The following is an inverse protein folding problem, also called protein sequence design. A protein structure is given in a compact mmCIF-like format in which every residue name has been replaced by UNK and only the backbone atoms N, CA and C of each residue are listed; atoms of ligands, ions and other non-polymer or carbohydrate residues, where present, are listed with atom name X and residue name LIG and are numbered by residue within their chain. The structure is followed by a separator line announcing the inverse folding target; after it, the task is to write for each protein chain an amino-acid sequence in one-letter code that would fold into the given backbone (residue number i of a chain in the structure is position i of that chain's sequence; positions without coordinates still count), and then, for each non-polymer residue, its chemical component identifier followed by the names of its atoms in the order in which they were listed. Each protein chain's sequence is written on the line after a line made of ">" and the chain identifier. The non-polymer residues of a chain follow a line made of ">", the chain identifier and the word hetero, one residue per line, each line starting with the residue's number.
data_IF_608637811825
#
_entry.id   IF_608637811825
#
_cell.length_a   1.000
_cell.length_b   1.000
_cell.length_c   1.000
_cell.angle_alpha   90.00
_cell.angle_beta   90.00
_cell.angle_gamma   90.00
#
_symmetry.space_group_name_H-M   'P 1'
#
loop_
_entity.id
_entity.type
_entity.pdbx_description
1 polymer ?
#
# COMPACT_ATOMS: atom_id res chain seq x y z
N UNK A 1 1.55 -7.90 62.53
CA UNK A 1 1.71 -9.26 62.48
C UNK A 1 1.66 -9.87 60.72
N UNK A 2 2.70 -9.70 60.31
CA UNK A 2 3.92 -10.99 61.03
C UNK A 2 3.98 -11.98 60.01
N UNK A 3 4.62 -12.48 59.06
CA UNK A 3 4.52 -14.10 58.46
C UNK A 3 4.56 -13.68 57.13
N UNK A 4 5.36 -13.97 56.08
CA UNK A 4 6.30 -14.40 56.19
C UNK A 4 6.56 -16.06 55.75
N UNK A 5 6.74 -16.32 54.69
CA UNK A 5 7.09 -18.09 54.58
C UNK A 5 8.16 -18.30 53.33
N UNK A 6 9.04 -19.41 53.57
CA UNK A 6 10.02 -19.36 52.45
C UNK A 6 10.51 -20.67 52.21
N UNK A 7 10.02 -21.20 50.95
CA UNK A 7 11.02 -22.45 50.55
C UNK A 7 11.20 -21.93 48.61
N UNK A 8 12.04 -22.17 48.02
CA UNK A 8 13.59 -22.47 48.22
C UNK A 8 14.13 -23.54 48.01
N UNK A 9 15.38 -23.95 46.95
CA UNK A 9 15.83 -25.14 46.59
C UNK A 9 15.82 -26.34 45.72
N UNK A 10 15.96 -26.79 44.76
CA UNK A 10 17.94 -27.40 44.69
C UNK A 10 17.42 -27.55 42.69
N UNK A 11 18.86 -27.34 42.10
CA UNK A 11 20.77 -27.96 41.81
C UNK A 11 20.35 -29.30 41.34
N UNK A 12 21.01 -29.51 40.19
CA UNK A 12 21.12 -30.61 39.46
C UNK A 12 21.60 -30.02 37.63
N UNK A 13 22.59 -29.65 37.36
CA UNK A 13 24.38 -30.66 37.41
C UNK A 13 24.30 -31.18 36.34
N UNK A 14 25.16 -30.81 35.21
CA UNK A 14 25.83 -30.98 33.91
C UNK A 14 26.23 -33.29 33.53
N UNK A 15 26.14 -33.18 32.34
CA UNK A 15 27.29 -33.92 31.78
C UNK A 15 27.59 -34.14 30.28
N UNK A 16 28.73 -34.17 30.14
CA UNK A 16 29.57 -33.62 29.16
C UNK A 16 29.75 -35.21 28.60
N UNK A 17 29.91 -35.12 27.01
CA UNK A 17 30.60 -36.52 26.54
C UNK A 17 31.21 -35.17 25.03
N UNK A 18 32.47 -35.77 25.37
CA UNK A 18 33.76 -35.80 24.47
C UNK A 18 33.96 -36.22 23.00
N UNK A 19 34.08 -35.24 21.89
CA UNK A 19 34.90 -35.55 21.12
C UNK A 19 35.41 -37.59 20.46
N UNK A 20 35.45 -37.32 19.46
CA UNK A 20 35.63 -38.12 18.04
C UNK A 20 36.64 -37.02 16.95
N UNK A 21 37.86 -36.38 17.13
CA UNK A 21 38.46 -35.22 16.16
C UNK A 21 38.88 -36.54 14.80
N UNK A 22 39.15 -36.14 13.92
CA UNK A 22 39.93 -36.17 12.29
C UNK A 22 40.62 -35.31 12.19
N UNK A 23 41.62 -35.55 11.99
CA UNK A 23 42.85 -33.98 11.71
C UNK A 23 42.81 -34.72 10.68
N UNK A 24 42.44 -33.67 9.45
CA UNK A 24 43.05 -33.43 7.98
C UNK A 24 43.87 -32.14 7.69
N UNK A 25 45.12 -31.92 8.11
CA UNK A 25 45.99 -30.64 7.51
C UNK A 25 45.76 -29.97 6.42
N UNK A 26 44.85 -29.06 5.46
CA UNK A 26 45.54 -28.70 4.28
C UNK A 26 44.80 -27.25 4.70
N UNK A 27 45.70 -25.94 4.47
CA UNK A 27 45.55 -24.61 4.19
C UNK A 27 46.15 -24.52 3.01
N UNK A 28 45.82 -23.71 2.23
CA UNK A 28 45.34 -22.30 2.30
C UNK A 28 44.29 -21.30 1.99
N UNK A 29 44.42 -19.93 2.74
CA UNK A 29 44.15 -18.87 2.42
C UNK A 29 42.50 -18.49 1.56
N UNK A 30 41.51 -18.14 1.68
CA UNK A 30 40.69 -17.48 0.88
C UNK A 30 40.01 -16.56 2.40
N UNK A 31 39.97 -15.26 2.33
CA UNK A 31 38.91 -14.29 2.66
C UNK A 31 37.82 -13.69 2.28
N UNK A 32 37.06 -13.26 3.21
CA UNK A 32 36.24 -12.68 3.53
C UNK A 32 34.37 -13.65 3.22
N UNK A 33 33.28 -12.96 3.20
CA UNK A 33 32.06 -13.56 3.43
C UNK A 33 30.86 -13.61 4.85
N UNK A 34 30.99 -12.21 5.46
CA UNK A 34 29.65 -12.10 6.42
C UNK A 34 28.39 -12.13 4.80
N UNK A 35 28.02 -13.01 5.22
CA UNK A 35 26.24 -13.44 4.31
C UNK A 35 25.61 -12.32 5.13
N UNK A 36 25.66 -11.28 4.14
CA UNK A 36 24.14 -10.59 4.56
C UNK A 36 22.81 -10.91 4.15
N UNK A 37 21.83 -10.99 4.85
CA UNK A 37 20.81 -11.41 4.31
C UNK A 37 20.16 -10.88 2.61
N UNK A 38 20.42 -11.94 1.73
CA UNK A 38 19.86 -11.61 0.58
C UNK A 38 18.34 -10.90 0.63
N UNK A 39 18.17 -9.77 0.75
CA UNK A 39 16.98 -9.04 0.14
C UNK A 39 16.48 -9.59 -1.92
N UNK A 40 15.92 -10.76 -1.40
CA UNK A 40 15.68 -10.99 -3.40
C UNK A 40 14.92 -9.42 -3.68
N UNK A 41 15.83 -8.57 -4.74
CA UNK A 41 15.32 -7.67 -5.76
C UNK A 41 14.30 -8.42 -6.84
N UNK A 42 12.63 -7.90 -6.30
CA UNK A 42 12.28 -8.16 -7.61
C UNK A 42 12.37 -6.51 -8.81
N UNK A 43 13.44 -6.91 -10.05
CA UNK A 43 13.73 -5.90 -10.03
C UNK A 43 13.25 -5.75 -11.78
N UNK A 44 12.42 -7.02 -11.94
CA UNK A 44 11.17 -6.66 -13.15
C UNK A 44 10.30 -5.25 -12.92
N UNK A 45 9.78 -4.45 -12.44
CA UNK A 45 8.75 -4.23 -12.01
C UNK A 45 8.88 -2.35 -12.50
N UNK A 46 9.86 -2.10 -13.15
CA UNK A 46 10.68 -0.81 -12.82
C UNK A 46 11.11 0.20 -14.16
N UNK A 47 10.43 0.04 -15.21
CA UNK A 47 10.77 -0.14 -16.76
C UNK A 47 9.68 1.33 -16.64
N UNK A 48 8.83 1.30 -16.18
CA UNK A 48 7.30 2.26 -16.93
C UNK A 48 7.73 3.78 -16.94
N UNK A 49 7.34 4.95 -17.98
CA UNK A 49 7.15 6.16 -17.58
C UNK A 49 5.68 6.33 -16.76
N UNK A 50 5.72 7.26 -16.12
CA UNK A 50 4.41 7.33 -15.21
C UNK A 50 3.27 7.59 -16.55
N UNK A 51 2.53 6.51 -17.01
CA UNK A 51 1.63 6.78 -17.79
C UNK A 51 0.15 7.50 -17.47
N UNK A 52 -1.08 7.93 -18.14
CA UNK A 52 -1.75 8.63 -17.85
C UNK A 52 -3.58 7.92 -18.07
N UNK A 53 -4.30 8.45 -18.15
CA UNK A 53 -5.73 7.96 -18.59
C UNK A 53 -6.05 8.11 -20.29
N UNK A 54 -6.68 7.38 -20.61
CA UNK A 54 -6.58 7.23 -22.16
C UNK A 54 -7.81 8.36 -22.34
N UNK A 55 -9.03 8.35 -21.00
CA UNK A 55 -10.10 9.07 -21.28
C UNK A 55 -9.92 10.61 -21.98
N UNK A 56 -10.85 10.73 -22.82
CA UNK A 56 -10.43 12.18 -23.12
C UNK A 56 -10.73 13.41 -22.04
N UNK A 57 -10.49 14.44 -21.80
CA UNK A 57 -10.54 15.60 -21.20
C UNK A 57 -10.19 16.96 -22.16
N UNK A 58 -11.16 17.78 -22.30
CA UNK A 58 -11.43 18.73 -22.82
C UNK A 58 -11.29 20.18 -22.39
N UNK A 59 -11.90 19.96 -20.85
CA UNK A 59 -11.21 21.26 -20.03
C UNK A 59 -10.26 22.08 -19.68
N UNK A 60 -10.26 23.55 -19.81
CA UNK A 60 -8.89 24.14 -19.71
C UNK A 60 -8.67 23.71 -18.16
N UNK A 61 -7.52 22.92 -18.02
CA UNK A 61 -7.07 22.19 -17.03
C UNK A 61 -6.28 21.56 -16.39
N UNK A 62 -6.30 20.74 -15.50
CA UNK A 62 -5.41 19.26 -15.42
C UNK A 62 -6.63 18.60 -15.41
N UNK A 63 -6.69 16.95 -16.62
CA UNK A 63 -7.63 16.23 -16.10
C UNK A 63 -8.30 15.87 -15.09
N UNK A 64 -9.21 15.35 -14.43
CA UNK A 64 -9.68 15.18 -13.33
C UNK A 64 -9.33 13.65 -13.35
N UNK A 65 -9.13 12.86 -14.39
CA UNK A 65 -9.06 11.65 -14.39
C UNK A 65 -7.52 11.08 -14.13
N UNK A 66 -6.56 12.06 -13.14
CA UNK A 66 -5.32 11.56 -13.16
C UNK A 66 -4.89 12.16 -12.04
N UNK A 67 -5.26 11.41 -10.94
CA UNK A 67 -4.60 12.14 -9.81
C UNK A 67 -2.53 11.96 -9.36
N UNK A 68 -1.98 12.48 -8.73
CA UNK A 68 -0.97 12.24 -8.02
C UNK A 68 -0.66 12.91 -6.73
N UNK A 69 0.15 12.07 -5.76
CA UNK A 69 0.24 12.87 -4.30
C UNK A 69 1.59 11.99 -3.81
N UNK A 70 2.36 12.79 -2.97
CA UNK A 70 3.74 12.66 -2.86
C UNK A 70 3.87 12.40 -1.13
N UNK A 71 4.55 10.98 -0.86
CA UNK A 71 5.16 11.13 0.48
C UNK A 71 6.50 11.53 0.90
N UNK A 72 6.46 11.44 2.35
CA UNK A 72 7.81 12.14 2.74
C UNK A 72 8.97 11.59 2.40
N UNK A 73 8.75 10.35 2.32
CA UNK A 73 10.20 8.98 1.86
C UNK A 73 10.73 9.30 0.44
N UNK A 74 9.69 10.49 -0.12
CA UNK A 74 10.24 10.95 -1.36
C UNK A 74 9.29 10.50 -2.70
N UNK A 75 9.05 8.72 -2.60
CA UNK A 75 7.82 8.18 -3.20
C UNK A 75 7.03 8.97 -3.78
N UNK A 76 6.20 9.34 -5.28
CA UNK A 76 5.23 9.74 -5.50
C UNK A 76 4.31 8.99 -5.84
N UNK A 77 2.74 8.64 -5.83
CA UNK A 77 1.45 7.61 -5.86
C UNK A 77 1.13 8.02 -7.03
N UNK A 78 0.56 8.19 -8.26
CA UNK A 78 -0.04 8.42 -9.21
C UNK A 78 -1.36 7.30 -9.47
N UNK A 79 -2.79 7.75 -9.54
CA UNK A 79 -3.58 7.48 -10.24
C UNK A 79 -4.33 7.34 -11.45
N UNK A 80 -4.81 6.58 -11.99
CA UNK A 80 -5.41 7.18 -13.62
C UNK A 80 -6.62 5.94 -13.75
N UNK A 81 -7.96 6.79 -14.43
CA UNK A 81 -8.76 5.72 -15.17
C UNK A 81 -8.32 5.00 -16.41
N UNK A 82 -8.67 3.87 -16.49
CA UNK A 82 -8.30 3.65 -17.55
C UNK A 82 -9.41 2.87 -18.54
N UNK A 83 -10.11 3.10 -19.58
CA UNK A 83 -11.73 2.95 -19.96
C UNK A 83 -11.47 1.60 -20.63
N UNK A 84 -12.52 0.52 -19.97
CA UNK A 84 -12.92 -0.93 -19.74
C UNK A 84 -11.70 -1.53 -19.43
N UNK A 85 -11.24 -1.06 -18.16
CA UNK A 85 -10.07 -1.54 -17.17
C UNK A 85 -10.12 -1.40 -16.09
N UNK A 86 -10.77 0.12 -15.57
CA UNK A 86 -10.89 0.46 -13.93
C UNK A 86 -10.03 1.62 -13.38
N UNK A 87 -9.41 1.85 -12.04
CA UNK A 87 -8.66 2.25 -11.83
C UNK A 87 -7.42 1.93 -11.54
N UNK A 88 -6.40 2.17 -11.82
CA UNK A 88 -5.04 2.02 -12.24
C UNK A 88 -3.85 2.77 -11.45
N UNK A 89 -3.02 2.11 -10.69
CA UNK A 89 -2.21 2.51 -9.78
C UNK A 89 -0.63 2.69 -10.12
N UNK A 90 -0.08 3.53 -10.01
CA UNK A 90 1.82 3.57 -10.18
C UNK A 90 2.15 4.60 -9.31
N UNK A 91 3.17 3.92 -9.00
CA UNK A 91 4.24 4.64 -8.21
C UNK A 91 6.02 5.30 -8.71
N UNK A 92 6.06 5.91 -8.25
CA UNK A 92 7.45 6.36 -8.52
C UNK A 92 8.50 5.80 -7.35
N UNK A 93 9.68 5.05 -7.24
CA UNK A 93 10.51 4.53 -6.59
C UNK A 93 11.79 5.54 -6.84
N UNK A 94 11.98 6.05 -5.66
CA UNK A 94 13.35 7.25 -5.57
C UNK A 94 14.48 6.15 -5.26
N UNK A 95 14.70 5.42 -4.81
CA UNK A 95 15.92 4.51 -4.97
C UNK A 95 16.02 4.33 -6.71
N UNK A 96 14.98 3.15 -6.94
CA UNK A 96 15.14 2.91 -8.49
C UNK A 96 15.54 4.08 -9.45
N UNK A 97 14.38 5.17 -9.13
CA UNK A 97 14.21 6.47 -10.28
C UNK A 97 13.47 6.03 -10.82
N UNK A 98 12.62 5.46 -11.08
CA UNK A 98 11.53 4.90 -12.32
C UNK A 98 10.07 4.86 -11.50
N UNK A 99 9.39 4.47 -12.33
CA UNK A 99 7.76 4.03 -12.20
C UNK A 99 7.85 2.85 -12.36
N UNK A 100 6.91 2.08 -11.28
CA UNK A 100 6.51 0.46 -11.38
C UNK A 100 5.55 0.70 -12.70
N UNK A 101 5.56 -0.46 -13.20
CA UNK A 101 4.84 -1.01 -14.27
C UNK A 101 2.63 -0.73 -13.70
N UNK A 102 2.02 -0.45 -14.51
CA UNK A 102 1.07 0.12 -13.99
C UNK A 102 0.01 -1.18 -13.58
N UNK A 103 -0.78 -1.05 -11.83
CA UNK A 103 -1.24 -2.16 -11.61
C UNK A 103 -2.95 -1.65 -11.82
N UNK A 104 -3.80 -2.38 -11.99
CA UNK A 104 -5.24 -2.38 -11.74
C UNK A 104 -5.68 -2.43 -10.64
N UNK A 105 -6.27 -1.59 -9.66
CA UNK A 105 -6.40 -2.01 -8.54
C UNK A 105 -8.41 -1.61 -8.20
N UNK A 106 -8.85 -1.25 -8.71
CA UNK A 106 -10.40 -1.53 -9.29
C UNK A 106 -10.54 -2.35 -10.51
N UNK A 107 -11.09 -3.06 -10.50
CA UNK A 107 -11.52 -3.59 -11.93
C UNK A 107 -13.13 -3.06 -12.39
N UNK A 108 -13.37 -2.85 -13.21
CA UNK A 108 -15.05 -2.60 -13.67
C UNK A 108 -14.98 -1.98 -15.15
N UNK A 109 -15.93 -2.58 -15.74
CA UNK A 109 -16.33 -2.13 -17.40
C UNK A 109 -16.79 -0.61 -17.56
N UNK A 110 -17.78 -0.41 -16.01
CA UNK A 110 -18.38 1.04 -15.95
C UNK A 110 -17.82 2.34 -16.41
N UNK A 111 -18.18 3.38 -16.71
CA UNK A 111 -17.67 4.30 -17.56
C UNK A 111 -16.65 5.66 -16.18
N UNK A 112 -15.75 6.08 -16.38
CA UNK A 112 -15.48 6.71 -15.10
C UNK A 112 -16.72 7.92 -14.59
N UNK A 113 -16.61 8.14 -13.49
CA UNK A 113 -17.89 9.09 -13.16
C UNK A 113 -17.10 10.75 -12.71
N UNK A 114 -16.38 10.38 -11.86
CA UNK A 114 -16.10 11.82 -11.08
C UNK A 114 -14.49 11.75 -11.01
N UNK A 115 -13.88 12.75 -10.72
CA UNK A 115 -12.26 13.08 -10.17
C UNK A 115 -11.54 12.05 -9.78
N UNK A 116 -10.54 11.83 -9.41
CA UNK A 116 -9.86 10.61 -8.68
C UNK A 116 -9.50 11.74 -7.61
N UNK A 117 -9.97 11.93 -6.19
CA UNK A 117 -8.86 12.15 -5.14
C UNK A 117 -8.20 11.55 -4.16
N UNK A 118 -6.48 11.65 -3.99
CA UNK A 118 -5.71 11.64 -3.41
C UNK A 118 -5.41 12.06 -2.32
N UNK A 119 -5.25 11.68 -1.37
CA UNK A 119 -4.99 11.92 -0.02
C UNK A 119 -3.51 11.19 0.64
N UNK A 120 -2.96 11.51 1.47
CA UNK A 120 -1.06 10.38 1.75
C UNK A 120 -1.11 11.39 3.31
N UNK A 121 -0.45 11.11 4.24
CA UNK A 121 0.45 11.01 5.32
C UNK A 121 0.99 9.81 5.99
N UNK A 122 2.04 9.96 7.05
CA UNK A 122 2.06 8.67 7.37
C UNK A 122 2.78 6.94 6.97
N UNK A 123 3.06 7.62 5.38
CA UNK A 123 3.12 6.28 4.43
C UNK A 123 1.95 5.98 4.04
N UNK A 124 1.04 6.47 4.48
CA UNK A 124 -0.38 6.22 4.09
C UNK A 124 -1.06 6.80 2.70
N UNK A 125 -1.64 6.15 1.43
CA UNK A 125 -2.38 6.96 0.74
C UNK A 125 -3.68 6.40 0.87
N UNK A 126 -4.98 7.28 0.90
CA UNK A 126 -6.37 7.13 0.08
C UNK A 126 -6.80 7.71 -0.66
N UNK A 127 -7.70 6.77 -1.57
CA UNK A 127 -8.03 7.60 -3.07
C UNK A 127 -9.30 6.91 -2.65
N UNK A 128 -10.15 8.09 -3.02
CA UNK A 128 -11.40 8.17 -3.95
C UNK A 128 -11.45 8.13 -5.45
N UNK A 129 -12.40 7.02 -6.21
CA UNK A 129 -12.67 7.28 -7.32
C UNK A 129 -14.07 6.72 -7.74
N UNK A 130 -14.29 7.32 -8.32
CA UNK A 130 -16.13 7.32 -8.90
C UNK A 130 -16.33 6.56 -10.26
N UNK A 131 -17.58 5.42 -10.52
CA UNK A 131 -17.95 5.00 -11.90
C UNK A 131 -19.14 4.80 -12.01
N UNK A 132 -19.72 4.80 -13.06
CA UNK A 132 -21.28 5.21 -13.16
C UNK A 132 -21.38 4.97 -14.65
N UNK A 133 -22.57 4.75 -15.43
CA UNK A 133 -22.67 4.86 -17.17
C UNK A 133 -23.04 6.22 -17.15
N UNK A 134 -23.84 6.87 -16.97
CA UNK A 134 -24.45 8.08 -17.09
C UNK A 134 -23.44 9.60 -16.33
N UNK A 135 -22.79 9.35 -15.81
CA UNK A 135 -21.88 10.74 -15.18
C UNK A 135 -22.15 11.80 -15.82
N UNK A 136 -21.51 11.54 -17.23
CA UNK A 136 -21.81 12.51 -18.01
C UNK A 136 -22.76 13.26 -18.38
N UNK A 137 -23.87 12.95 -17.78
CA UNK A 137 -25.33 13.12 -17.74
C UNK A 137 -25.60 13.79 -16.90
N UNK A 138 -24.73 13.97 -15.42
CA UNK A 138 -24.78 14.35 -14.23
C UNK A 138 -25.91 13.50 -13.22
N UNK A 139 -26.01 12.47 -13.57
CA UNK A 139 -26.40 10.98 -13.45
C UNK A 139 -25.63 10.72 -11.55
N UNK A 140 -25.73 10.23 -10.46
CA UNK A 140 -24.48 9.93 -9.49
C UNK A 140 -23.76 8.51 -9.90
N UNK A 141 -22.49 8.08 -9.25
CA UNK A 141 -21.85 7.25 -9.21
C UNK A 141 -22.78 5.52 -9.02
N UNK A 142 -22.54 4.78 -9.62
CA UNK A 142 -23.20 3.68 -9.08
C UNK A 142 -21.80 2.50 -8.50
N UNK A 143 -20.99 2.55 -8.71
CA UNK A 143 -19.76 2.56 -7.48
C UNK A 143 -19.07 3.57 -7.16
N UNK A 144 -19.03 4.28 -5.80
CA UNK A 144 -18.01 4.53 -5.24
C UNK A 144 -17.02 3.71 -4.78
N UNK A 145 -15.19 4.01 -5.21
CA UNK A 145 -13.97 3.67 -4.63
C UNK A 145 -13.81 4.28 -3.19
N UNK A 146 -13.59 3.80 -1.87
CA UNK A 146 -12.76 3.94 -1.27
C UNK A 146 -11.42 3.35 -1.24
N UNK A 147 -10.41 3.59 -1.17
CA UNK A 147 -9.08 2.36 -1.42
C UNK A 147 -7.52 2.81 -0.33
N UNK A 148 -7.23 2.41 0.16
CA UNK A 148 -6.34 2.45 1.11
C UNK A 148 -4.77 1.57 0.67
N UNK A 149 -3.54 2.38 0.34
CA UNK A 149 -2.65 1.77 0.23
C UNK A 149 -1.19 2.07 1.09
N UNK A 150 -0.83 0.98 1.46
CA UNK A 150 0.52 1.69 2.55
C UNK A 150 1.71 0.87 2.30
N UNK A 151 2.43 0.94 3.25
CA UNK A 151 3.96 0.23 3.06
C UNK A 151 4.82 0.48 1.76
N UNK A 152 4.72 -0.86 0.63
CA UNK A 152 5.60 -0.31 -0.20
C UNK A 152 4.64 -0.56 -1.72
N UNK A 153 3.09 -0.39 -1.30
CA UNK A 153 1.46 0.34 -2.23
C UNK A 153 1.85 -0.79 -3.23
N UNK A 154 2.08 -2.26 -2.91
CA UNK A 154 2.09 -3.51 -3.69
C UNK A 154 0.47 -3.98 -3.55
N UNK A 155 -0.04 -3.47 -2.36
CA UNK A 155 -1.88 -3.98 -2.11
C UNK A 155 -2.23 -3.01 -1.77
N UNK A 156 -3.71 -2.45 -2.20
CA UNK A 156 -4.65 -1.92 -1.69
C UNK A 156 -5.35 -2.01 -0.94
N UNK A 157 -6.09 -1.93 -0.11
CA UNK A 157 -7.61 -2.31 0.76
C UNK A 157 -8.24 -1.53 -0.07
N UNK A 158 -9.86 -2.10 -0.19
CA UNK A 158 -10.74 -1.55 -0.87
C UNK A 158 -11.77 -1.94 -0.51
N UNK A 159 -13.01 -0.94 -0.41
CA UNK A 159 -14.14 -0.67 -0.69
C UNK A 159 -14.88 -0.40 -1.35
N UNK A 160 -16.43 -1.20 -1.68
CA UNK A 160 -16.64 -0.33 -3.05
C UNK A 160 -18.17 -0.52 -2.17
N UNK A 161 -18.66 1.06 -2.33
CA UNK A 161 -20.24 0.81 -1.82
C UNK A 161 -20.74 1.42 -3.05
N UNK A 162 -22.01 0.90 -3.20
CA UNK A 162 -22.32 1.04 -4.76
C UNK A 162 -24.31 1.87 -3.94
N UNK A 163 -24.96 1.95 -5.69
CA UNK A 163 -25.79 2.77 -5.26
C UNK A 163 -25.84 4.15 -4.72
N UNK A 164 -24.97 4.69 -4.62
CA UNK A 164 -24.15 5.55 -3.52
C UNK A 164 -23.22 7.39 -4.46
N UNK A 165 -23.49 8.24 -4.18
CA UNK A 165 -23.39 9.44 -4.81
C UNK A 165 -21.61 9.73 -4.60
N UNK A 166 -20.57 9.00 -4.31
CA UNK A 166 -19.64 8.86 -4.16
C UNK A 166 -19.25 9.38 -3.09
N UNK A 167 -17.93 9.35 -2.25
CA UNK A 167 -17.44 9.82 -1.29
C UNK A 167 -16.49 10.99 -1.22
N UNK A 168 -17.09 12.38 -0.74
CA UNK A 168 -16.78 13.77 -0.89
C UNK A 168 -15.09 14.24 -0.11
N UNK A 169 -14.98 13.23 0.95
CA UNK A 169 -13.67 13.52 1.50
C UNK A 169 -12.68 12.17 1.92
N UNK A 170 -11.81 12.26 1.60
CA UNK A 170 -10.75 11.26 2.40
C UNK A 170 -9.78 11.87 3.24
N UNK A 171 -9.48 11.63 4.14
CA UNK A 171 -9.21 12.13 5.84
C UNK A 171 -8.01 11.08 6.09
N UNK A 172 -6.68 11.72 6.02
CA UNK A 172 -5.75 10.21 6.18
C UNK A 172 -4.97 11.51 7.70
N UNK A 173 -5.04 9.97 8.90
CA UNK A 173 -4.42 10.78 9.80
C UNK A 173 -3.22 11.47 10.51
N UNK A 174 -2.46 11.66 11.59
CA UNK A 174 -1.26 12.53 10.97
C UNK A 174 -0.15 11.40 11.21
N UNK A 175 -0.45 9.98 12.19
CA UNK A 175 0.60 9.17 12.06
C UNK A 175 0.46 8.06 11.48
N UNK A 176 -0.81 8.23 10.04
CA UNK A 176 -0.86 7.34 8.57
C UNK A 176 -1.90 6.11 9.19
N UNK A 177 -2.33 6.13 10.81
CA UNK A 177 -2.37 4.54 11.19
C UNK A 177 -4.44 4.23 11.10
N UNK A 178 -4.84 5.72 10.90
CA UNK A 178 -6.13 6.00 10.18
C UNK A 178 -6.58 6.45 9.20
N UNK A 179 -7.77 6.15 8.39
CA UNK A 179 -8.44 6.78 7.47
C UNK A 179 -9.83 6.97 7.13
N UNK A 180 -10.57 8.13 7.38
CA UNK A 180 -11.68 8.21 7.04
C UNK A 180 -11.98 9.17 5.67
N UNK A 181 -13.22 8.01 5.32
CA UNK A 181 -13.67 8.51 3.95
C UNK A 181 -15.14 8.75 4.32
N UNK A 182 -15.71 10.27 4.03
CA UNK A 182 -16.87 11.08 4.52
C UNK A 182 -17.60 11.64 3.68
N UNK A 183 -19.12 11.54 3.63
CA UNK A 183 -20.16 12.39 3.04
C UNK A 183 -21.17 12.43 4.03
N UNK A 184 -22.35 12.16 4.07
CA UNK A 184 -23.50 11.93 4.89
C UNK A 184 -22.90 10.74 5.95
N UNK A 185 -22.43 9.78 5.77
CA UNK A 185 -21.85 8.88 6.68
C UNK A 185 -20.18 8.86 6.53
N UNK A 186 -19.80 7.62 7.47
CA UNK A 186 -18.16 7.62 7.53
C UNK A 186 -17.43 6.00 7.17
N UNK A 187 -16.73 6.03 6.48
CA UNK A 187 -16.34 4.42 6.42
C UNK A 187 -15.06 4.57 6.72
N UNK A 188 -14.94 4.13 8.03
CA UNK A 188 -13.58 4.12 8.62
C UNK A 188 -12.57 2.98 8.35
N UNK A 189 -11.36 3.57 8.16
CA UNK A 189 -10.33 2.01 7.91
C UNK A 189 -8.81 2.45 9.17
N UNK A 190 -8.39 1.07 9.24
CA UNK A 190 -7.47 1.31 10.71
C UNK A 190 -5.97 0.34 9.75
N UNK A 191 -5.04 0.65 10.22
CA UNK A 191 -4.08 -0.28 9.10
C UNK A 191 -3.91 -1.77 10.09
N UNK A 192 -4.69 -1.51 11.36
CA UNK A 192 -4.74 -2.94 12.17
C UNK A 192 -5.63 -3.76 11.46
N UNK A 193 -6.98 -3.33 10.88
CA UNK A 193 -8.12 -4.34 10.60
C UNK A 193 -8.74 -3.87 9.36
N UNK A 194 -8.16 -3.03 8.68
CA UNK A 194 -8.48 -2.69 7.60
C UNK A 194 -9.77 -1.78 7.43
N UNK A 195 -10.78 -1.92 6.70
CA UNK A 195 -12.03 -1.31 6.49
C UNK A 195 -12.75 -2.15 7.36
N UNK A 196 -13.80 -0.87 8.26
CA UNK A 196 -14.69 -1.67 9.36
C UNK A 196 -15.73 -1.90 8.36
N UNK A 197 -16.57 -3.07 8.61
CA UNK A 197 -17.94 -3.38 7.88
C UNK A 197 -19.07 -3.81 8.75
#
# INVERSE_FOLDING_TARGET
>A
MRRVGVQALAWGAASVWVMTAVVACGHPDTVAGNASPSDSHDSGTYTSVLRRSDIPWSGGGRSPYNAEVKLDDGRRVAMYYRRGEGLVEQHYSPREKAWTEPVVIHRTETDACQGIELRANGGTVAAIADFGPYCNDGEPPDESVAAVGTDSLAKWDIDITKDFDGWERASVSEDGRTVDFSRDITLHWTRADGFER
#
